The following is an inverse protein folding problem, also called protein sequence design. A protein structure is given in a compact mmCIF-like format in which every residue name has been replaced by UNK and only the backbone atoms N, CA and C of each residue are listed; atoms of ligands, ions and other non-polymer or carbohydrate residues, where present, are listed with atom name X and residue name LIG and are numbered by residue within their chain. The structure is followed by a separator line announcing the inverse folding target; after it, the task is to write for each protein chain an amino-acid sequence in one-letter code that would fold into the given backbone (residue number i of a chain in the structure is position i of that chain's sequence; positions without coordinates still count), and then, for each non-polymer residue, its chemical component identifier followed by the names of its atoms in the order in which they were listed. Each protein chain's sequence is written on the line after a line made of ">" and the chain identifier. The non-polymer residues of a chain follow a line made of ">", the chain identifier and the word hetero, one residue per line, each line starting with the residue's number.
data_IF_931609340208
#
_entry.id   IF_931609340208
#
_cell.length_a   1.000
_cell.length_b   1.000
_cell.length_c   1.000
_cell.angle_alpha   90.00
_cell.angle_beta   90.00
_cell.angle_gamma   90.00
#
_symmetry.space_group_name_H-M   'P 1'
#
loop_
_entity.id
_entity.type
_entity.pdbx_description
1 polymer ?
#
# COMPACT_ATOMS: atom_id res chain seq x y z
N UNK A 1 -10.49 0.99 16.93
CA UNK A 1 -9.48 0.37 15.78
C UNK A 1 -9.74 0.02 14.34
N UNK A 2 -10.73 -0.55 14.06
CA UNK A 2 -10.69 -1.01 12.84
C UNK A 2 -11.81 0.07 11.84
N UNK A 3 -12.11 1.09 12.44
CA UNK A 3 -12.40 2.19 11.83
C UNK A 3 -11.04 3.22 11.16
N UNK A 4 -9.91 3.14 12.34
CA UNK A 4 -9.00 3.44 11.70
C UNK A 4 -7.97 3.27 10.90
N UNK A 5 -8.11 1.62 11.16
CA UNK A 5 -7.61 0.83 9.80
C UNK A 5 -7.99 0.68 8.43
N UNK A 6 -8.99 0.53 8.69
CA UNK A 6 -10.40 1.05 7.13
C UNK A 6 -9.54 2.56 6.75
N UNK A 7 -9.45 3.56 7.51
CA UNK A 7 -9.49 4.46 7.10
C UNK A 7 -8.12 4.86 6.31
N UNK A 8 -6.77 4.55 7.19
CA UNK A 8 -5.57 4.28 6.73
C UNK A 8 -5.92 3.44 5.42
N UNK A 9 -6.42 1.97 5.14
CA UNK A 9 -6.31 1.70 4.59
C UNK A 9 -6.61 1.98 3.19
N UNK A 10 -7.87 2.79 3.53
CA UNK A 10 -8.54 3.84 1.94
C UNK A 10 -7.91 5.01 1.38
N UNK A 11 -6.89 5.50 2.61
CA UNK A 11 -6.21 6.87 2.14
C UNK A 11 -4.96 6.06 1.27
N UNK A 12 -4.56 5.28 1.78
CA UNK A 12 -3.48 4.26 1.28
C UNK A 12 -3.59 4.10 -0.30
N UNK A 13 -4.27 3.36 -0.58
CA UNK A 13 -5.28 2.65 -1.48
C UNK A 13 -5.38 3.75 -2.69
N UNK A 14 -5.93 5.15 -2.21
CA UNK A 14 -6.36 6.47 -3.13
C UNK A 14 -5.20 6.85 -3.08
N UNK A 15 -4.04 6.94 -2.72
CA UNK A 15 -2.77 7.69 -3.04
C UNK A 15 -2.44 7.10 -3.85
N UNK A 16 -2.04 5.27 -4.02
CA UNK A 16 -1.39 4.69 -4.85
C UNK A 16 -2.26 4.76 -6.31
N UNK A 17 -3.90 4.70 -6.10
CA UNK A 17 -4.44 4.51 -7.53
C UNK A 17 -4.59 5.96 -7.84
N UNK A 18 -4.14 7.19 -7.49
CA UNK A 18 -3.89 8.43 -8.14
C UNK A 18 -2.51 8.51 -8.36
N UNK A 19 -1.82 7.85 -8.40
CA UNK A 19 -0.32 7.91 -8.58
C UNK A 19 0.64 9.19 -7.79
N UNK A 20 0.17 8.97 -7.07
CA UNK A 20 0.66 10.50 -6.15
C UNK A 20 1.83 9.77 -5.12
N UNK A 21 3.42 9.64 -5.83
CA UNK A 21 4.40 8.95 -5.40
C UNK A 21 4.50 9.65 -4.04
N UNK A 22 5.00 10.84 -4.11
CA UNK A 22 5.54 11.50 -2.97
C UNK A 22 4.20 11.13 -1.51
N UNK A 23 3.21 11.85 -1.91
CA UNK A 23 1.60 11.18 -0.49
C UNK A 23 2.33 9.78 -0.27
N UNK A 24 2.28 8.85 -1.81
CA UNK A 24 2.29 7.08 -1.20
C UNK A 24 3.37 7.03 -0.37
N UNK A 25 4.63 7.72 -0.56
CA UNK A 25 5.55 7.03 0.21
C UNK A 25 5.53 7.72 1.48
N UNK A 26 4.73 8.80 1.76
CA UNK A 26 4.65 8.99 3.56
C UNK A 26 4.17 8.13 4.26
N UNK A 27 3.38 7.05 3.79
CA UNK A 27 2.68 6.16 4.99
C UNK A 27 4.14 5.59 5.35
N UNK A 28 4.83 5.45 4.79
CA UNK A 28 6.12 4.35 5.21
C UNK A 28 6.86 4.59 6.46
N UNK A 29 7.00 4.06 7.16
CA UNK A 29 8.15 4.65 7.85
C UNK A 29 9.56 4.59 7.14
N UNK A 30 10.64 5.19 7.88
CA UNK A 30 12.45 6.17 6.85
C UNK A 30 12.90 4.67 6.75
N UNK A 31 12.68 3.52 7.64
CA UNK A 31 13.17 2.29 7.51
C UNK A 31 12.49 1.04 6.98
N UNK A 32 10.90 1.42 6.20
CA UNK A 32 10.45 0.28 5.78
C UNK A 32 10.58 -0.74 4.93
N UNK A 33 10.31 -1.65 4.98
CA UNK A 33 10.87 -2.65 4.02
C UNK A 33 9.82 -3.23 3.11
N UNK A 34 10.34 -3.47 1.44
CA UNK A 34 9.01 -4.46 0.82
C UNK A 34 9.70 -5.36 0.29
N UNK A 35 8.91 -6.37 -0.06
CA UNK A 35 9.81 -7.48 -0.25
C UNK A 35 11.42 -7.67 0.57
N UNK A 36 11.21 -7.69 1.37
CA UNK A 36 12.99 -7.76 2.07
C UNK A 36 13.72 -6.83 1.88
N UNK A 37 13.45 -5.88 1.03
CA UNK A 37 14.68 -4.93 0.57
C UNK A 37 14.08 -3.48 1.08
N UNK A 38 14.46 -2.48 1.00
CA UNK A 38 14.61 -0.84 1.72
C UNK A 38 13.14 -0.77 0.76
N UNK A 39 12.22 -0.04 1.08
CA UNK A 39 11.17 0.86 0.64
C UNK A 39 11.73 1.93 -0.68
N UNK A 40 12.56 2.61 0.09
CA UNK A 40 13.15 3.48 -0.36
C UNK A 40 13.75 3.16 -2.20
N UNK A 41 14.40 1.55 -2.16
CA UNK A 41 14.42 1.26 -3.35
C UNK A 41 13.70 0.81 -4.67
N UNK A 42 12.32 0.73 -4.07
CA UNK A 42 11.47 0.53 -5.02
C UNK A 42 11.09 2.29 -5.53
N UNK A 43 11.50 3.21 -5.01
CA UNK A 43 10.81 4.39 -5.34
C UNK A 43 10.97 4.42 -6.64
N UNK A 44 12.15 4.22 -7.71
CA UNK A 44 12.21 4.91 -8.87
C UNK A 44 11.70 3.56 -9.61
N UNK A 45 11.70 2.49 -9.42
CA UNK A 45 10.02 1.71 -9.90
C UNK A 45 8.55 2.10 -9.81
N UNK A 46 8.75 2.50 -8.92
CA UNK A 46 6.82 3.24 -8.75
C UNK A 46 7.05 4.29 -9.57
N UNK A 47 7.68 5.24 -9.51
CA UNK A 47 7.65 6.19 -10.82
C UNK A 47 7.94 5.66 -12.30
N UNK A 48 8.59 4.81 -12.84
CA UNK A 48 8.34 4.29 -14.55
C UNK A 48 6.94 3.91 -14.39
N UNK A 49 6.59 2.87 -12.93
CA UNK A 49 4.99 2.32 -13.56
C UNK A 49 3.94 3.28 -13.46
N UNK A 50 4.14 4.24 -12.77
CA UNK A 50 3.39 5.21 -12.69
C UNK A 50 2.82 5.91 -13.80
N UNK A 51 4.42 6.38 -14.48
CA UNK A 51 4.16 7.61 -16.02
C UNK A 51 3.44 5.97 -17.30
N UNK A 52 3.67 5.15 -17.07
CA UNK A 52 3.00 4.55 -18.00
C UNK A 52 1.47 3.91 -18.14
N UNK A 53 1.20 4.12 -16.56
CA UNK A 53 -0.27 3.67 -15.87
C UNK A 53 -1.64 4.99 -16.92
N UNK A 54 -2.47 4.63 -17.65
CA UNK A 54 -3.41 5.66 -17.89
C UNK A 54 -4.33 5.65 -16.56
N UNK A 55 -4.91 4.46 -16.16
CA UNK A 55 -5.72 4.38 -15.25
C UNK A 55 -5.40 2.95 -14.55
N UNK A 56 -5.75 3.25 -12.95
CA UNK A 56 -5.71 2.47 -12.09
C UNK A 56 -6.81 2.35 -11.37
N UNK A 57 -7.17 0.91 -10.88
CA UNK A 57 -7.93 1.00 -9.66
C UNK A 57 -7.36 0.03 -8.45
N UNK A 58 -7.01 0.30 -7.47
CA UNK A 58 -6.55 -0.49 -6.32
C UNK A 58 -7.43 -0.15 -5.32
N UNK A 59 -7.72 -1.39 -4.42
CA UNK A 59 -8.24 -1.79 -3.30
C UNK A 59 -7.52 -3.29 -2.89
N UNK A 60 -7.22 -2.73 -1.13
CA UNK A 60 -7.34 -4.26 -0.36
C UNK A 60 -8.12 -4.35 0.46
N UNK A 61 -8.35 -5.60 0.53
CA UNK A 61 -9.70 -6.07 1.09
C UNK A 61 -8.97 -7.02 2.39
N UNK A 62 -9.62 -6.49 3.47
CA UNK A 62 -8.77 -6.54 4.87
C UNK A 62 -9.57 -7.91 5.34
N UNK A 63 -8.40 -8.84 5.53
CA UNK A 63 -9.18 -10.11 5.80
C UNK A 63 -8.97 -10.72 7.13
N UNK A 64 -7.99 -10.19 7.66
CA UNK A 64 -7.64 -10.18 9.52
C UNK A 64 -6.90 -9.28 9.79
N UNK A 65 -6.63 -9.31 10.85
CA UNK A 65 -5.60 -7.83 11.81
C UNK A 65 -5.66 -8.61 12.97
N UNK A 66 -4.62 -8.36 13.60
CA UNK A 66 -3.66 -8.08 14.93
C UNK A 66 -3.33 -7.39 15.72
N UNK A 67 -3.12 -6.88 16.76
CA UNK A 67 -2.64 -5.42 17.35
C UNK A 67 -1.99 -5.94 19.16
N UNK A 68 -1.05 -5.73 18.85
CA UNK A 68 0.00 -5.80 19.88
C UNK A 68 0.15 -4.46 20.68
N UNK A 69 -0.76 -4.29 21.29
CA UNK A 69 -0.98 -3.15 22.10
C UNK A 69 0.53 -2.21 23.00
N UNK A 70 1.22 -3.26 23.34
CA UNK A 70 2.35 -3.07 24.10
C UNK A 70 3.59 -2.55 23.12
N UNK A 71 3.59 -2.78 21.96
CA UNK A 71 4.82 -2.10 21.07
C UNK A 71 3.80 -1.21 20.06
N UNK A 72 2.43 -0.68 19.85
CA UNK A 72 1.85 -0.04 19.06
C UNK A 72 1.75 -1.22 17.41
N UNK A 73 2.18 -1.95 17.43
CA UNK A 73 2.33 -2.70 16.26
C UNK A 73 0.64 -3.04 15.77
N UNK A 74 0.80 -3.30 14.71
CA UNK A 74 -0.64 -3.67 13.79
C UNK A 74 -0.27 -4.35 12.68
N UNK A 75 -0.68 -5.85 12.66
CA UNK A 75 -0.06 -7.00 11.60
C UNK A 75 -1.72 -6.79 10.60
N UNK A 76 -1.50 -7.00 9.55
CA UNK A 76 -2.74 -7.28 8.94
C UNK A 76 -2.29 -8.13 7.26
N UNK A 77 -3.29 -8.77 7.10
CA UNK A 77 -3.91 -9.91 5.72
C UNK A 77 -5.12 -9.33 5.38
N UNK A 78 -4.49 -9.08 3.84
CA UNK A 78 -5.31 -9.19 3.08
C UNK A 78 -5.24 -9.36 1.57
N UNK A 79 -6.35 -9.25 1.24
CA UNK A 79 -5.92 -9.68 -0.54
C UNK A 79 -5.80 -7.77 -1.47
N UNK A 80 -4.95 -7.83 -1.94
CA UNK A 80 -5.08 -6.76 -3.08
C UNK A 80 -5.35 -7.43 -4.42
N UNK A 81 -6.39 -6.22 -4.42
CA UNK A 81 -6.72 -6.23 -6.12
C UNK A 81 -6.39 -4.96 -7.13
N UNK A 82 -5.62 -4.85 -8.16
CA UNK A 82 -5.33 -4.07 -8.71
C UNK A 82 -6.01 -4.58 -10.13
N UNK A 83 -6.35 -3.18 -10.73
CA UNK A 83 -6.47 -2.96 -12.21
C UNK A 83 -6.23 -2.00 -13.05
N UNK A 84 -5.34 -2.26 -14.18
CA UNK A 84 -4.46 -0.69 -14.68
C UNK A 84 -4.88 -1.11 -15.73
N UNK A 85 -4.62 0.18 -17.11
CA UNK A 85 -4.52 -0.01 -17.89
C UNK A 85 -3.28 1.21 -18.62
N UNK A 86 -2.62 0.76 -19.24
CA UNK A 86 -1.41 0.94 -20.29
C UNK A 86 -1.59 2.54 -20.92
N UNK A 87 -1.13 3.88 -20.93
CA UNK A 87 -1.31 4.73 -21.59
C UNK A 87 -1.02 3.99 -23.51
N UNK A 88 -2.32 4.30 -24.59
CA UNK A 88 -2.01 3.88 -25.71
C UNK A 88 -3.14 2.11 -25.73
N UNK A 89 -2.74 2.24 -24.34
CA UNK A 89 -4.10 0.63 -24.84
C UNK A 89 -5.58 0.49 -24.39
N UNK A 90 -5.98 -0.26 -24.57
CA UNK A 90 -7.75 -0.15 -24.48
C UNK A 90 -8.00 -1.39 -23.63
N UNK A 91 -6.70 -2.32 -23.37
CA UNK A 91 -7.06 -3.46 -22.37
C UNK A 91 -6.76 -2.95 -20.90
N UNK A 92 -7.45 -3.72 -19.74
CA UNK A 92 -7.47 -3.68 -18.87
C UNK A 92 -6.67 -5.17 -18.43
N UNK A 93 -5.57 -4.82 -17.32
CA UNK A 93 -4.88 -5.73 -16.97
C UNK A 93 -4.95 -5.96 -15.49
N UNK A 94 -5.30 -7.09 -14.86
CA UNK A 94 -6.14 -7.36 -13.56
C UNK A 94 -4.82 -8.42 -13.15
N UNK A 95 -4.19 -7.58 -11.49
CA UNK A 95 -3.54 -8.65 -10.89
C UNK A 95 -4.50 -8.80 -9.41
N UNK A 96 -4.68 -9.89 -8.93
CA UNK A 96 -4.90 -10.40 -7.22
C UNK A 96 -3.98 -11.20 -6.71
N UNK A 97 -3.69 -10.80 -5.12
CA UNK A 97 -2.58 -11.50 -4.74
C UNK A 97 -3.06 -11.24 -2.83
N UNK A 98 -1.96 -12.15 -2.45
CA UNK A 98 -1.92 -11.65 -0.56
C UNK A 98 -1.26 -10.86 -0.73
N UNK A 99 -1.14 -9.66 1.07
CA UNK A 99 -0.66 -8.77 0.92
C UNK A 99 -0.77 -9.01 2.43
N UNK A 100 0.40 -8.74 2.61
CA UNK A 100 0.75 -8.64 4.65
C UNK A 100 1.38 -7.28 4.92
N UNK A 101 0.93 -6.76 6.13
CA UNK A 101 1.82 -5.40 6.20
C UNK A 101 1.66 -5.31 7.81
N UNK A 102 2.85 -4.63 8.25
CA UNK A 102 2.89 -4.60 9.37
C UNK A 102 3.08 -3.00 9.71
N UNK A 103 2.33 -2.38 10.39
CA UNK A 103 2.09 -1.29 10.81
C UNK A 103 2.71 -1.21 12.32
N UNK A 104 2.71 0.37 12.47
CA UNK A 104 2.84 1.20 13.80
C UNK A 104 2.19 2.37 13.65
N UNK A 105 1.83 2.83 14.75
CA UNK A 105 1.32 4.08 15.34
C UNK A 105 1.63 5.23 15.01
N UNK A 106 0.91 6.03 14.34
CA UNK A 106 1.73 7.34 14.29
C UNK A 106 0.76 8.30 13.97
N UNK A 107 0.64 8.99 15.17
CA UNK A 107 -0.75 9.95 15.83
C UNK A 107 -1.69 9.36 15.58
N UNK A 108 -2.49 10.03 15.12
CA UNK A 108 -3.76 9.22 14.39
C UNK A 108 -4.53 8.35 13.70
N UNK A 109 -2.98 8.15 12.82
CA UNK A 109 -3.22 7.49 11.80
C UNK A 109 -1.82 6.04 12.02
N UNK A 110 -1.23 5.37 11.25
CA UNK A 110 -0.27 4.60 10.53
C UNK A 110 0.88 4.67 10.08
N UNK A 111 1.68 4.03 9.84
CA UNK A 111 3.04 4.18 8.45
C UNK A 111 3.40 2.50 8.42
N UNK A 112 3.35 2.05 7.27
CA UNK A 112 4.02 0.84 7.21
C UNK A 112 5.42 0.65 7.38
N UNK A 113 6.30 -0.21 8.25
CA UNK A 113 7.27 -0.89 8.67
C UNK A 113 7.61 -2.10 7.53
N UNK A 114 6.72 -2.77 7.45
CA UNK A 114 6.53 -3.97 6.48
C UNK A 114 5.49 -4.17 5.14
N UNK A 115 6.10 -4.72 4.10
CA UNK A 115 5.24 -4.59 3.25
C UNK A 115 5.89 -5.69 2.26
N UNK A 116 4.94 -7.09 1.92
CA UNK A 116 4.99 -8.33 2.12
C UNK A 116 4.14 -8.65 0.77
N UNK A 117 4.09 -9.34 -0.90
CA UNK A 117 2.90 -9.62 -1.66
C UNK A 117 3.23 -10.07 -2.44
#
# INVERSE_FOLDING_TARGET
>A
MQYRLKAFLTNYCRAYENKQLDKFSTFFTSDAVEKGKPFSSFLQQYRRNFERIDSMNYRIELKRYAVQEEIGLVRIEGIFHVRARLIGSQKWRQSKGKIYMELVASGDSFKVRRLDY
#
